data_IF_084690704197
#
_entry.id   IF_084690704197
#
_cell.length_a   1.000
_cell.length_b   1.000
_cell.length_c   1.000
_cell.angle_alpha   90.00
_cell.angle_beta   90.00
_cell.angle_gamma   90.00
#
_symmetry.space_group_name_H-M   'P 1'
#
loop_
_entity.id
_entity.type
_entity.pdbx_description
1 polymer ?
#
# COMPACT_ATOMS: atom_id res chain seq x y z
N UNK A 1 8.46 -8.80 -7.14
CA UNK A 1 7.14 -9.79 -6.19
C UNK A 1 6.03 -9.17 -6.23
N UNK A 2 5.02 -9.57 -6.40
CA UNK A 2 3.47 -9.63 -6.96
C UNK A 2 2.67 -11.03 -5.81
N UNK A 3 2.67 -10.53 -4.45
CA UNK A 3 1.82 -11.67 -3.66
C UNK A 3 0.24 -10.92 -3.65
N UNK A 4 -0.66 -11.79 -4.15
CA UNK A 4 -2.26 -11.36 -4.37
C UNK A 4 -2.61 -11.69 -2.51
N UNK A 5 -3.03 -10.77 -2.14
CA UNK A 5 -3.98 -10.52 -0.56
C UNK A 5 -5.30 -9.99 -1.41
N UNK A 6 -5.99 -10.63 -0.96
CA UNK A 6 -7.84 -10.00 -1.15
C UNK A 6 -8.00 -8.91 -0.85
N UNK A 7 -8.27 -7.88 -1.62
CA UNK A 7 -8.24 -6.02 -1.01
C UNK A 7 -9.16 -5.76 -1.93
N UNK A 8 -9.77 -4.85 -1.57
CA UNK A 8 -11.53 -4.19 -1.58
C UNK A 8 -11.23 -4.07 -2.95
N UNK A 9 -12.35 -3.76 -4.29
CA UNK A 9 -11.91 -3.17 -5.66
C UNK A 9 -11.71 -1.57 -5.84
N UNK A 10 -12.27 -0.79 -4.88
CA UNK A 10 -12.09 0.30 -4.52
C UNK A 10 -10.91 0.76 -3.91
N UNK A 11 -9.72 -0.01 -3.26
CA UNK A 11 -8.92 0.22 -2.47
C UNK A 11 -8.16 0.31 -3.89
N UNK A 12 -7.86 -0.45 -4.92
CA UNK A 12 -7.37 -0.79 -6.27
C UNK A 12 -7.59 0.12 -6.93
N UNK A 13 -8.65 1.23 -6.43
CA UNK A 13 -8.95 2.68 -7.54
C UNK A 13 -8.01 3.60 -7.38
N UNK A 14 -7.42 4.23 -9.06
CA UNK A 14 -6.36 5.03 -8.75
C UNK A 14 -6.57 6.82 -8.35
N UNK A 15 -8.02 6.54 -7.22
CA UNK A 15 -8.14 8.11 -6.48
C UNK A 15 -7.82 7.76 -4.87
N UNK A 16 -7.86 6.66 -4.45
CA UNK A 16 -7.55 6.31 -3.01
C UNK A 16 -6.18 6.27 -2.55
N UNK A 17 -5.81 6.06 -1.42
CA UNK A 17 -4.75 6.35 -0.73
C UNK A 17 -3.58 5.07 -1.29
N UNK A 18 -4.01 3.87 -1.52
CA UNK A 18 -3.55 3.03 -2.27
C UNK A 18 -3.18 3.64 -3.64
N UNK A 19 -3.64 3.73 -4.66
CA UNK A 19 -3.78 4.45 -5.95
C UNK A 19 -2.28 5.49 -5.79
N UNK A 20 -2.38 6.62 -4.66
CA UNK A 20 -1.56 7.78 -4.90
C UNK A 20 -0.24 7.20 -4.48
N UNK A 21 0.04 5.89 -3.61
CA UNK A 21 1.12 5.09 -3.05
C UNK A 21 1.87 4.81 -4.35
N UNK A 22 0.97 4.03 -5.38
CA UNK A 22 1.57 3.61 -6.63
C UNK A 22 2.32 4.42 -7.23
N UNK A 23 0.90 5.39 -7.85
CA UNK A 23 2.03 6.55 -8.42
C UNK A 23 3.04 7.02 -8.44
N UNK A 24 3.23 7.50 -7.06
CA UNK A 24 4.51 7.52 -5.98
C UNK A 24 5.66 6.55 -6.23
N UNK A 25 5.36 5.41 -5.83
CA UNK A 25 5.89 4.28 -6.79
C UNK A 25 6.70 4.39 -8.01
N UNK A 26 5.82 4.15 -9.02
CA UNK A 26 5.45 4.51 -10.29
C UNK A 26 6.69 5.41 -10.88
N UNK A 27 6.41 7.38 -10.42
CA UNK A 27 7.38 7.98 -10.31
C UNK A 27 8.62 7.77 -10.42
N UNK A 28 9.05 7.43 -8.94
CA UNK A 28 10.37 7.36 -8.48
C UNK A 28 11.11 6.14 -9.13
N UNK A 29 10.20 5.22 -9.75
CA UNK A 29 10.86 4.04 -10.72
C UNK A 29 11.35 4.46 -12.02
N UNK A 30 10.64 5.34 -12.80
CA UNK A 30 11.00 6.33 -14.13
C UNK A 30 11.85 6.96 -13.90
N UNK A 31 12.32 7.20 -12.61
CA UNK A 31 13.45 8.26 -11.87
C UNK A 31 14.90 7.41 -12.13
N UNK A 32 14.63 6.49 -12.09
CA UNK A 32 15.74 5.34 -12.02
C UNK A 32 15.80 5.08 -10.59
N UNK A 33 15.25 5.22 -9.76
CA UNK A 33 15.46 4.95 -7.72
C UNK A 33 14.64 3.87 -7.92
N UNK A 34 15.73 3.38 -7.27
CA UNK A 34 15.25 1.99 -6.23
C UNK A 34 14.07 2.06 -5.20
N UNK A 35 13.12 1.41 -5.41
CA UNK A 35 11.95 1.07 -4.33
C UNK A 35 11.69 -0.11 -3.54
N UNK A 36 11.86 -0.36 -2.08
CA UNK A 36 11.35 -0.98 -1.74
C UNK A 36 10.45 -0.98 -0.62
N UNK A 37 9.27 -1.84 -0.67
CA UNK A 37 7.84 -1.74 -0.15
C UNK A 37 8.17 -2.84 0.62
N UNK A 38 7.35 -2.77 1.90
CA UNK A 38 6.39 -4.21 3.03
C UNK A 38 5.61 -3.65 3.31
N UNK A 39 4.23 -4.47 2.50
CA UNK A 39 3.30 -4.31 3.23
C UNK A 39 2.70 -5.74 4.28
N UNK A 40 2.09 -5.25 5.14
CA UNK A 40 1.67 -6.07 6.11
C UNK A 40 -0.20 -5.87 6.28
N UNK A 41 -0.46 -6.82 6.18
CA UNK A 41 -2.27 -7.19 6.58
C UNK A 41 -2.38 -7.14 7.89
N UNK A 42 -3.42 -6.32 8.27
CA UNK A 42 -3.82 -6.64 9.57
C UNK A 42 -4.97 -6.99 9.73
N UNK A 43 -5.25 -7.88 10.63
CA UNK A 43 -6.40 -8.21 11.02
C UNK A 43 -6.73 -8.19 12.41
N UNK A 44 -8.60 -8.20 12.32
CA UNK A 44 -9.04 -8.18 13.61
C UNK A 44 -10.39 -8.65 13.52
N UNK A 45 -10.22 -9.38 14.68
CA UNK A 45 -11.88 -10.68 14.85
C UNK A 45 -11.60 -11.69 13.95
N UNK A 46 -12.16 -11.98 13.61
CA UNK A 46 -12.86 -13.74 12.92
C UNK A 46 -12.42 -13.32 11.54
N UNK A 47 -12.51 -12.15 11.28
CA UNK A 47 -12.57 -11.92 9.66
C UNK A 47 -11.20 -11.93 9.04
N UNK A 48 -11.83 -13.23 7.86
CA UNK A 48 -10.34 -13.59 6.63
C UNK A 48 -9.96 -12.46 6.17
N UNK A 49 -10.59 -11.44 6.07
CA UNK A 49 -10.45 -9.69 5.26
C UNK A 49 -9.91 -9.19 6.24
N UNK A 50 -8.78 -8.59 5.79
CA UNK A 50 -7.93 -7.74 6.65
C UNK A 50 -8.33 -6.72 6.81
N UNK A 51 -8.43 -5.64 8.24
CA UNK A 51 -9.07 -4.61 8.23
C UNK A 51 -8.21 -3.51 7.89
N UNK A 52 -7.01 -3.49 7.93
CA UNK A 52 -6.32 -2.76 7.16
C UNK A 52 -4.67 -2.91 7.18
N UNK A 53 -4.10 -2.44 6.10
CA UNK A 53 -3.05 -2.38 5.67
C UNK A 53 -1.58 -1.51 6.12
N UNK A 54 -0.56 -2.10 6.82
CA UNK A 54 0.67 -1.16 7.27
C UNK A 54 1.61 -1.21 6.03
N UNK A 55 1.77 0.01 5.73
CA UNK A 55 2.51 0.26 4.47
C UNK A 55 4.34 0.91 4.80
N UNK A 56 5.45 -0.06 4.84
CA UNK A 56 6.79 0.40 5.13
C UNK A 56 7.05 0.96 3.93
N UNK A 57 8.06 1.84 3.47
CA UNK A 57 8.63 2.00 1.70
C UNK A 57 10.30 2.44 2.17
N UNK A 58 11.10 2.13 1.05
CA UNK A 58 12.05 3.56 1.17
C UNK A 58 12.53 3.59 -0.34
N UNK A 59 12.48 4.97 -0.84
CA UNK A 59 12.90 5.61 -1.71
C UNK A 59 14.29 5.79 -1.77
N UNK A 60 15.24 5.32 -2.68
CA UNK A 60 16.89 5.42 -3.31
C UNK A 60 17.48 5.67 -1.65
N UNK A 61 17.31 4.61 -1.10
CA UNK A 61 17.97 4.66 0.41
C UNK A 61 17.41 5.27 1.65
N UNK A 62 15.88 5.74 1.25
CA UNK A 62 15.51 7.25 2.26
C UNK A 62 14.08 6.25 2.71
N UNK A 63 14.53 5.74 3.55
CA UNK A 63 12.42 5.42 4.20
C UNK A 63 11.84 6.43 4.66
N UNK A 64 10.65 6.30 4.36
CA UNK A 64 9.58 6.99 4.19
C UNK A 64 8.68 6.64 5.78
N UNK A 65 7.64 7.57 6.45
CA UNK A 65 6.84 7.09 7.67
C UNK A 65 6.09 6.30 6.96
N UNK A 66 6.09 4.88 7.75
CA UNK A 66 4.74 4.01 7.49
C UNK A 66 3.42 4.63 7.73
N UNK A 67 2.45 3.96 6.46
CA UNK A 67 1.14 4.81 6.32
C UNK A 67 0.40 3.40 6.71
N UNK A 68 -0.59 3.61 7.59
CA UNK A 68 -2.06 2.68 7.77
C UNK A 68 -2.83 2.60 6.85
N UNK A 69 -3.02 1.88 6.13
CA UNK A 69 -4.31 1.93 5.34
C UNK A 69 -5.59 1.22 5.55
N UNK A 70 -6.69 1.76 5.83
CA UNK A 70 -7.68 1.20 5.98
C UNK A 70 -8.40 0.42 4.79
N UNK A 71 -8.46 -0.64 4.86
CA UNK A 71 -9.19 -1.72 3.90
C UNK A 71 -10.92 -1.60 4.32
N UNK A 72 -11.51 -0.07 3.77
CA UNK A 72 -12.60 -0.17 3.69
C UNK A 72 -13.03 0.16 2.49
N UNK A 73 -13.89 0.74 1.64
CA UNK A 73 -14.57 1.23 0.47
C UNK A 73 -14.33 2.55 0.68
N UNK A 74 -14.05 3.39 1.69
CA UNK A 74 -13.94 4.86 2.06
C UNK A 74 -12.13 4.94 1.64
N UNK A 75 -11.00 4.38 2.06
CA UNK A 75 -9.78 4.60 2.42
C UNK A 75 -9.26 5.45 2.93
N UNK A 76 -9.90 6.27 3.78
CA UNK A 76 -9.56 6.99 4.82
C UNK A 76 -9.06 6.39 6.10
#
# INVERSE_FOLDING_TARGET
>A
MQQSLPMDKKFNGGGGDWGKLEKTWQDALKANKEVKVSIQPVFTGTSKRPTSFVVEQQINGASLPARRLQNTASGK
#
